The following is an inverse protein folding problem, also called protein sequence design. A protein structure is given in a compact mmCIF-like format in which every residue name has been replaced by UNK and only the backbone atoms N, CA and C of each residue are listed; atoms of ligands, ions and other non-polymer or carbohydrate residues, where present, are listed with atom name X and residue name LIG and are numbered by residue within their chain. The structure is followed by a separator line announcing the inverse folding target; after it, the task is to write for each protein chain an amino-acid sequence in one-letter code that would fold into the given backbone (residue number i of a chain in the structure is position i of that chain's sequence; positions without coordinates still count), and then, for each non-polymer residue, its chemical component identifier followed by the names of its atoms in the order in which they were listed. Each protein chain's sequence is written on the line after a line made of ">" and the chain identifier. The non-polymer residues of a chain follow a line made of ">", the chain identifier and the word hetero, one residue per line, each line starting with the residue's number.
data_IF_189480446814
#
_entry.id   IF_189480446814
#
_cell.length_a   1.000
_cell.length_b   1.000
_cell.length_c   1.000
_cell.angle_alpha   90.00
_cell.angle_beta   90.00
_cell.angle_gamma   90.00
#
_symmetry.space_group_name_H-M   'P 1'
#
loop_
_entity.id
_entity.type
_entity.pdbx_description
1 polymer ?
#
# COMPACT_ATOMS: atom_id res chain seq x y z
N UNK A 1 -72.68 -1.62 -41.47
CA UNK A 1 -72.68 -2.49 -42.44
C UNK A 1 -70.79 -2.91 -41.85
N UNK A 2 -70.30 -4.16 -41.13
CA UNK A 2 -69.86 -5.38 -41.42
C UNK A 2 -68.06 -4.95 -41.39
N UNK A 3 -67.37 -5.56 -40.90
CA UNK A 3 -67.19 -6.96 -40.42
C UNK A 3 -65.54 -7.23 -40.63
N UNK A 4 -64.61 -8.23 -39.98
CA UNK A 4 -64.76 -8.97 -38.73
C UNK A 4 -63.67 -9.00 -38.41
N UNK A 5 -63.17 -9.47 -36.94
CA UNK A 5 -62.32 -10.08 -35.77
C UNK A 5 -61.82 -11.27 -36.96
N UNK A 6 -60.73 -11.12 -36.74
CA UNK A 6 -60.21 -12.58 -35.94
C UNK A 6 -58.51 -12.26 -35.08
N UNK A 7 -58.56 -12.76 -34.09
CA UNK A 7 -57.19 -12.81 -33.21
C UNK A 7 -56.23 -14.17 -33.87
N UNK A 8 -54.83 -13.45 -33.95
CA UNK A 8 -53.84 -14.37 -34.39
C UNK A 8 -53.33 -14.93 -33.18
N UNK A 9 -53.48 -16.07 -32.46
CA UNK A 9 -52.95 -16.95 -31.47
C UNK A 9 -51.45 -16.96 -32.27
N UNK A 10 -50.36 -16.84 -31.29
CA UNK A 10 -49.45 -17.29 -31.53
C UNK A 10 -48.77 -18.07 -30.56
N UNK A 11 -48.68 -19.54 -31.65
CA UNK A 11 -48.22 -20.76 -30.99
C UNK A 11 -46.69 -20.38 -30.04
N UNK A 12 -46.17 -20.80 -28.69
CA UNK A 12 -45.28 -21.02 -28.67
C UNK A 12 -44.67 -22.19 -29.12
N UNK A 13 -43.60 -22.09 -29.95
CA UNK A 13 -42.33 -22.89 -30.26
C UNK A 13 -41.38 -22.54 -31.10
N UNK A 14 -40.32 -22.58 -30.15
CA UNK A 14 -38.67 -22.20 -30.55
C UNK A 14 -38.15 -21.00 -30.93
N UNK A 15 -37.48 -20.62 -30.18
CA UNK A 15 -36.35 -20.17 -30.08
C UNK A 15 -35.18 -20.08 -28.98
N UNK A 16 -34.94 -21.50 -28.76
CA UNK A 16 -32.96 -21.89 -27.76
C UNK A 16 -32.06 -20.79 -28.89
N UNK A 17 -32.31 -19.48 -28.73
CA UNK A 17 -30.96 -18.90 -29.54
C UNK A 17 -30.09 -18.71 -28.25
N UNK A 18 -28.76 -19.74 -28.31
CA UNK A 18 -27.61 -19.47 -27.78
C UNK A 18 -27.01 -18.06 -27.66
N UNK A 19 -27.38 -17.54 -26.53
CA UNK A 19 -26.54 -16.27 -26.09
C UNK A 19 -25.52 -16.58 -25.97
N UNK A 20 -24.03 -16.60 -26.72
CA UNK A 20 -22.88 -17.01 -26.32
C UNK A 20 -22.62 -15.78 -25.19
N UNK A 21 -22.66 -15.77 -24.15
CA UNK A 21 -22.44 -14.62 -22.95
C UNK A 21 -20.69 -14.29 -23.61
N UNK A 22 -20.15 -13.41 -24.42
CA UNK A 22 -18.36 -13.25 -24.55
C UNK A 22 -18.48 -12.51 -23.56
N UNK A 23 -17.51 -13.45 -22.36
CA UNK A 23 -17.22 -12.91 -21.45
C UNK A 23 -15.88 -11.76 -22.36
N UNK A 24 -16.17 -10.81 -21.72
CA UNK A 24 -15.04 -9.73 -22.25
C UNK A 24 -13.97 -9.91 -21.15
N UNK A 25 -12.68 -10.66 -21.18
CA UNK A 25 -11.88 -10.76 -20.41
C UNK A 25 -11.22 -9.71 -20.45
N UNK A 26 -11.40 -8.98 -19.40
CA UNK A 26 -11.17 -7.62 -18.70
C UNK A 26 -9.21 -7.76 -19.42
N UNK A 27 -8.89 -7.40 -19.81
CA UNK A 27 -7.29 -7.86 -20.11
C UNK A 27 -6.52 -7.40 -18.30
N UNK A 28 -6.60 -8.65 -17.79
CA UNK A 28 -5.20 -8.57 -16.88
C UNK A 28 -3.98 -7.47 -17.08
N UNK A 29 -4.36 -6.65 -16.34
CA UNK A 29 -2.96 -5.80 -16.40
C UNK A 29 -2.37 -6.45 -16.28
N UNK A 30 -0.69 -6.21 -16.40
CA UNK A 30 0.34 -7.33 -16.80
C UNK A 30 0.88 -7.04 -14.91
N UNK A 31 0.72 -8.14 -14.70
CA UNK A 31 1.50 -8.09 -13.31
C UNK A 31 2.88 -8.15 -13.25
N UNK A 32 3.37 -6.81 -13.39
CA UNK A 32 4.97 -7.29 -12.92
C UNK A 32 5.32 -8.06 -11.93
N UNK A 33 5.60 -9.12 -12.27
CA UNK A 33 6.35 -9.99 -11.28
C UNK A 33 8.11 -9.78 -11.25
N UNK A 34 8.47 -9.52 -9.78
CA UNK A 34 10.01 -8.93 -10.05
C UNK A 34 10.29 -10.03 -9.01
N UNK A 35 11.56 -10.84 -9.16
CA UNK A 35 12.31 -11.74 -8.02
C UNK A 35 13.13 -10.77 -7.80
N UNK A 36 12.89 -10.29 -5.98
CA UNK A 36 13.92 -10.03 -5.50
C UNK A 36 15.39 -10.30 -5.16
N UNK A 37 16.28 -9.73 -4.94
CA UNK A 37 17.55 -10.32 -4.63
C UNK A 37 17.50 -10.33 -3.18
N UNK A 38 18.28 -11.16 -2.51
CA UNK A 38 18.26 -10.99 -0.80
C UNK A 38 19.32 -10.25 -0.89
N UNK A 39 19.86 -9.92 0.07
CA UNK A 39 20.85 -9.14 0.28
C UNK A 39 22.24 -10.15 1.05
N UNK A 40 23.51 -9.61 0.27
CA UNK A 40 24.81 -10.63 0.77
C UNK A 40 25.31 -9.43 2.03
N UNK A 41 24.16 -10.73 2.87
CA UNK A 41 25.23 -10.54 4.32
C UNK A 41 25.56 -11.76 5.16
N UNK A 42 26.57 -11.55 5.74
CA UNK A 42 26.72 -13.02 6.77
C UNK A 42 25.28 -13.61 7.43
N UNK A 43 24.98 -14.23 7.29
CA UNK A 43 24.05 -15.07 8.62
C UNK A 43 24.01 -15.66 9.60
N UNK A 44 25.54 -15.63 10.13
CA UNK A 44 25.69 -15.35 11.29
C UNK A 44 25.58 -14.17 12.30
N UNK A 45 24.34 -14.29 12.23
CA UNK A 45 23.41 -13.18 13.25
C UNK A 45 23.78 -13.15 14.84
N UNK A 46 24.67 -12.91 15.67
CA UNK A 46 24.49 -13.61 17.13
C UNK A 46 22.77 -12.77 17.26
N UNK A 47 22.06 -14.30 18.08
CA UNK A 47 21.21 -13.70 18.67
C UNK A 47 19.89 -13.60 18.45
N UNK A 48 19.71 -13.99 16.79
CA UNK A 48 18.94 -14.54 15.85
C UNK A 48 18.42 -15.96 16.34
N UNK A 49 17.26 -16.53 16.99
CA UNK A 49 16.93 -18.02 16.67
C UNK A 49 15.62 -18.40 15.87
N UNK A 50 15.07 -19.15 15.54
CA UNK A 50 14.40 -19.20 14.56
C UNK A 50 13.33 -20.42 15.67
N UNK A 51 14.14 -21.31 16.70
CA UNK A 51 13.61 -22.33 17.56
C UNK A 51 11.99 -22.09 18.04
N UNK A 52 12.25 -20.74 18.66
CA UNK A 52 11.47 -20.60 19.81
C UNK A 52 9.68 -19.57 19.17
N UNK A 53 10.04 -19.48 17.72
CA UNK A 53 8.95 -19.64 16.97
C UNK A 53 7.35 -20.47 17.14
N UNK A 54 6.50 -19.75 17.87
CA UNK A 54 5.34 -20.53 17.88
C UNK A 54 3.93 -19.70 17.18
N UNK A 55 3.01 -20.75 16.92
CA UNK A 55 2.07 -20.88 15.79
C UNK A 55 1.42 -21.99 15.07
N UNK A 56 1.35 -21.79 14.14
CA UNK A 56 0.68 -22.71 12.85
C UNK A 56 1.96 -23.01 12.08
N UNK A 57 2.03 -24.00 10.71
CA UNK A 57 2.93 -24.39 10.38
C UNK A 57 3.24 -23.03 9.02
N UNK A 58 2.33 -21.97 8.91
CA UNK A 58 2.97 -20.80 7.98
C UNK A 58 4.17 -20.85 7.83
N UNK A 59 5.02 -20.28 8.42
CA UNK A 59 6.67 -20.30 8.45
C UNK A 59 6.96 -21.47 7.81
N UNK A 60 6.98 -22.78 8.06
CA UNK A 60 7.41 -24.07 7.37
C UNK A 60 6.93 -24.05 6.05
N UNK A 61 5.91 -23.89 5.81
CA UNK A 61 5.04 -23.92 4.44
C UNK A 61 5.79 -22.86 3.71
N UNK A 62 6.00 -21.80 3.84
CA UNK A 62 6.82 -20.73 3.17
C UNK A 62 8.10 -21.26 2.62
N UNK A 63 9.13 -21.51 4.16
CA UNK A 63 10.17 -22.17 4.00
C UNK A 63 10.50 -23.25 3.17
N UNK A 64 9.30 -24.49 3.36
CA UNK A 64 8.88 -25.90 2.39
C UNK A 64 8.46 -25.29 0.52
N UNK A 65 8.37 -24.25 0.53
CA UNK A 65 8.05 -23.75 -1.01
C UNK A 65 9.06 -22.84 -1.55
N UNK A 66 10.43 -22.63 -0.70
CA UNK A 66 11.20 -21.83 -0.61
C UNK A 66 10.60 -20.36 -1.40
N UNK A 67 9.70 -20.05 -1.23
CA UNK A 67 8.78 -18.32 -1.96
C UNK A 67 8.34 -17.94 -0.94
N UNK A 68 8.20 -16.63 -0.92
CA UNK A 68 7.05 -15.90 -0.55
C UNK A 68 6.87 -15.16 -1.32
N UNK A 69 5.64 -14.83 -1.70
CA UNK A 69 4.69 -13.98 -2.42
C UNK A 69 4.44 -12.66 -1.99
N UNK A 70 5.07 -11.39 -1.89
CA UNK A 70 4.75 -10.24 -1.38
C UNK A 70 3.87 -9.45 -2.60
N UNK A 71 3.33 -8.45 -2.08
CA UNK A 71 2.46 -7.23 -2.62
C UNK A 71 3.15 -5.71 -2.32
N UNK A 72 3.29 -4.52 -3.79
CA UNK A 72 3.09 -3.42 -2.49
C UNK A 72 2.49 -2.94 -3.63
N UNK A 73 2.28 -1.51 -3.60
CA UNK A 73 1.69 -0.32 -4.02
C UNK A 73 2.70 0.19 -5.00
N UNK A 74 3.84 -0.08 -5.12
CA UNK A 74 5.02 0.71 -5.95
C UNK A 74 5.73 1.99 -5.37
N UNK A 75 5.17 2.18 -4.04
CA UNK A 75 5.22 3.55 -3.75
C UNK A 75 6.83 3.76 -3.00
N UNK A 76 8.11 4.95 -3.94
CA UNK A 76 8.84 5.21 -3.90
C UNK A 76 8.17 5.98 -2.18
N UNK A 77 9.11 6.44 -1.17
CA UNK A 77 10.59 5.35 -0.96
C UNK A 77 10.48 4.30 -0.06
N UNK A 78 9.11 3.13 0.37
CA UNK A 78 8.72 2.66 0.45
C UNK A 78 9.15 1.25 0.34
N UNK A 79 8.31 0.80 -0.97
CA UNK A 79 8.73 -0.37 -1.10
C UNK A 79 8.35 0.08 -3.08
N UNK A 80 9.44 -0.32 -3.77
CA UNK A 80 9.20 -0.17 -5.53
C UNK A 80 10.06 -0.92 -6.29
N UNK A 81 9.43 -1.30 -7.31
CA UNK A 81 10.31 -1.93 -8.34
C UNK A 81 10.81 -0.61 -9.26
N UNK A 82 12.61 -0.58 -8.95
CA UNK A 82 13.11 0.15 -9.60
C UNK A 82 13.01 0.10 -10.88
N UNK A 83 12.63 1.18 -11.80
CA UNK A 83 12.36 1.46 -13.62
C UNK A 83 13.42 0.76 -14.39
N UNK A 84 14.55 1.32 -14.16
CA UNK A 84 15.80 0.77 -14.88
C UNK A 84 16.12 -0.94 -14.59
N UNK A 85 16.32 -0.99 -13.26
CA UNK A 85 16.75 -2.64 -13.09
C UNK A 85 15.89 -3.69 -12.53
N UNK A 86 14.66 -3.38 -12.61
CA UNK A 86 13.54 -4.02 -12.13
C UNK A 86 13.97 -4.45 -10.48
N UNK A 87 15.04 -4.10 -9.81
CA UNK A 87 14.97 -4.50 -8.26
C UNK A 87 14.05 -3.73 -7.18
N UNK A 88 14.15 -4.77 -6.61
CA UNK A 88 12.69 -4.73 -5.95
C UNK A 88 13.54 -3.72 -4.55
N UNK A 89 13.60 -2.02 -4.33
CA UNK A 89 14.46 -1.71 -3.90
C UNK A 89 13.07 -0.28 -2.59
N UNK A 90 13.87 0.05 -2.18
CA UNK A 90 13.08 0.94 -0.83
C UNK A 90 13.22 0.43 0.56
N UNK A 91 12.73 1.20 1.65
CA UNK A 91 13.03 1.20 3.30
C UNK A 91 12.28 -0.02 3.86
N UNK A 92 11.05 -0.27 3.06
CA UNK A 92 10.30 -1.50 3.28
C UNK A 92 10.78 -2.53 3.01
N UNK A 93 11.26 -2.66 1.20
CA UNK A 93 11.95 -3.60 0.73
C UNK A 93 13.37 -3.93 0.94
N UNK A 94 14.24 -2.87 1.79
CA UNK A 94 15.22 -3.15 2.57
C UNK A 94 14.75 -4.67 3.69
N UNK A 95 14.14 -3.74 4.60
CA UNK A 95 13.83 -4.34 5.95
C UNK A 95 13.41 -5.90 5.64
N UNK A 96 11.98 -6.02 4.75
CA UNK A 96 11.47 -7.14 4.44
C UNK A 96 12.43 -8.26 3.67
N UNK A 97 13.60 -7.60 2.91
CA UNK A 97 14.04 -8.45 2.36
C UNK A 97 15.56 -9.52 3.53
N UNK A 98 16.36 -8.34 4.46
CA UNK A 98 16.57 -8.54 5.32
C UNK A 98 16.00 -9.64 6.67
N UNK A 99 14.60 -9.37 6.99
CA UNK A 99 13.54 -10.27 7.05
C UNK A 99 13.82 -11.61 6.74
N UNK A 100 13.28 -11.91 5.70
CA UNK A 100 13.38 -12.99 4.42
C UNK A 100 14.51 -14.02 4.58
N UNK A 101 15.54 -13.05 4.44
CA UNK A 101 16.66 -13.78 4.82
C UNK A 101 17.03 -14.30 6.15
N UNK A 102 16.74 -14.08 7.26
CA UNK A 102 16.86 -13.92 8.89
C UNK A 102 16.30 -15.25 8.92
N UNK A 103 14.95 -15.43 8.61
CA UNK A 103 14.11 -16.37 8.43
C UNK A 103 14.15 -17.49 7.15
N UNK A 104 15.32 -17.54 6.30
CA UNK A 104 15.51 -18.66 5.72
C UNK A 104 14.67 -19.14 4.26
N UNK A 105 14.14 -18.04 4.02
CA UNK A 105 13.50 -17.71 2.92
C UNK A 105 14.10 -17.66 1.52
N UNK A 106 14.15 -18.44 0.82
CA UNK A 106 14.79 -18.25 -0.18
C UNK A 106 15.03 -17.24 -1.68
N UNK A 107 13.64 -16.74 -1.78
CA UNK A 107 13.22 -16.47 -2.82
C UNK A 107 12.00 -15.17 -2.10
N UNK A 108 11.92 -14.30 -2.67
CA UNK A 108 10.71 -13.35 -2.50
C UNK A 108 10.40 -12.66 -3.90
N UNK A 109 9.28 -12.89 -4.30
CA UNK A 109 8.67 -12.91 -5.16
C UNK A 109 7.66 -11.60 -4.95
N UNK A 110 7.61 -10.84 -5.84
CA UNK A 110 6.83 -9.15 -5.77
C UNK A 110 6.32 -8.75 -6.65
N UNK A 111 5.06 -8.29 -6.47
CA UNK A 111 3.72 -8.08 -7.28
C UNK A 111 3.31 -6.60 -7.49
N UNK A 112 2.99 -5.64 -8.19
CA UNK A 112 2.53 -4.60 -7.57
C UNK A 112 1.33 -4.82 -7.71
N UNK A 113 0.39 -3.74 -7.24
CA UNK A 113 -0.98 -3.76 -6.98
C UNK A 113 -1.45 -2.32 -6.30
N UNK A 114 -2.37 -1.71 -7.08
CA UNK A 114 -2.84 -0.56 -6.73
C UNK A 114 -3.13 -0.97 -4.61
N UNK A 115 -3.33 0.01 -4.26
CA UNK A 115 -2.92 0.19 -2.68
C UNK A 115 -4.27 0.00 -1.92
N UNK A 116 -5.14 0.21 -2.72
CA UNK A 116 -6.50 -0.89 -2.77
C UNK A 116 -7.17 -1.72 -2.39
N UNK A 117 -5.96 -2.78 -3.60
CA UNK A 117 -6.17 -3.79 -4.11
C UNK A 117 -5.18 -5.09 -3.08
N UNK A 118 -4.31 -4.55 -2.41
CA UNK A 118 -3.01 -5.16 -1.42
C UNK A 118 -3.86 -5.82 -0.21
N UNK A 119 -5.03 -5.57 0.93
CA UNK A 119 -5.36 -6.48 1.59
C UNK A 119 -6.71 -7.37 1.25
N UNK A 120 -7.33 -7.12 0.39
CA UNK A 120 -8.25 -7.97 -0.62
C UNK A 120 -7.37 -9.10 -1.71
N UNK A 121 -6.43 -8.58 -1.84
CA UNK A 121 -5.02 -9.78 -2.59
C UNK A 121 -4.86 -10.66 -1.53
N UNK A 122 -4.58 -10.14 -0.75
CA UNK A 122 -3.95 -11.30 0.62
C UNK A 122 -4.95 -11.64 1.59
N UNK A 123 -6.34 -11.44 1.30
CA UNK A 123 -7.42 -12.24 2.01
C UNK A 123 -7.25 -13.05 1.12
N UNK A 124 -7.57 -13.10 -0.18
CA UNK A 124 -8.36 -13.85 -1.71
C UNK A 124 -7.11 -15.11 -1.72
N UNK A 125 -5.37 -14.93 -1.00
CA UNK A 125 -4.42 -15.58 -1.09
C UNK A 125 -3.55 -15.62 -2.30
N UNK A 126 -3.67 -14.58 -3.04
CA UNK A 126 -3.03 -14.45 -4.12
C UNK A 126 -1.85 -13.93 -3.90
N UNK A 127 -1.00 -13.25 -2.57
CA UNK A 127 -0.24 -12.59 -1.85
C UNK A 127 -0.21 -13.41 -0.27
N UNK A 128 1.12 -13.63 0.23
CA UNK A 128 1.56 -14.51 1.43
C UNK A 128 1.48 -13.25 2.29
N UNK A 129 1.81 -11.87 2.06
CA UNK A 129 2.02 -10.98 2.88
C UNK A 129 1.91 -9.02 2.04
N UNK A 130 1.60 -8.30 2.64
CA UNK A 130 1.81 -6.88 2.39
C UNK A 130 3.16 -6.50 2.51
N UNK A 131 4.69 -6.08 1.44
CA UNK A 131 5.70 -5.88 1.77
C UNK A 131 5.49 -4.54 1.56
N UNK A 132 4.73 -3.44 2.16
CA UNK A 132 4.46 -2.19 1.99
C UNK A 132 4.15 -1.54 3.20
N UNK A 133 4.74 -0.29 2.89
CA UNK A 133 4.20 1.03 4.32
C UNK A 133 2.70 0.90 4.99
N UNK A 134 2.18 0.08 5.84
CA UNK A 134 1.10 0.47 6.11
C UNK A 134 1.02 0.49 7.54
N UNK A 135 -0.31 1.58 7.59
CA UNK A 135 -0.56 2.15 9.08
C UNK A 135 -1.74 1.16 9.52
N UNK A 136 -1.49 0.87 10.97
CA UNK A 136 -2.53 0.21 11.94
C UNK A 136 -3.91 1.03 11.96
N UNK A 137 -4.67 0.11 11.36
CA UNK A 137 -5.95 0.48 11.50
C UNK A 137 -6.90 -0.27 12.04
N UNK A 138 -7.83 -0.03 13.65
CA UNK A 138 -9.12 -1.13 13.92
C UNK A 138 -9.50 -2.22 12.98
N UNK A 139 -9.97 -1.15 11.72
CA UNK A 139 -11.23 -1.48 10.80
C UNK A 139 -10.32 -3.11 9.94
N UNK A 140 -9.19 -2.80 9.30
CA UNK A 140 -8.12 -3.47 8.69
C UNK A 140 -7.62 -4.69 9.88
N UNK A 141 -7.69 -4.56 11.43
CA UNK A 141 -7.55 -5.21 12.39
C UNK A 141 -8.73 -6.43 12.37
N UNK A 142 -9.56 -5.87 11.92
CA UNK A 142 -11.35 -7.21 11.63
C UNK A 142 -10.93 -8.17 10.98
N UNK A 143 -9.98 -8.24 10.07
CA UNK A 143 -10.20 -9.06 8.79
C UNK A 143 -8.72 -9.52 8.40
N UNK A 144 -6.71 -8.92 8.61
CA UNK A 144 -5.98 -8.85 8.47
C UNK A 144 -5.35 -8.76 10.28
N UNK A 145 -4.40 -9.19 10.41
CA UNK A 145 -2.91 -8.91 11.29
C UNK A 145 -1.70 -8.59 10.81
N UNK A 146 -1.13 -7.31 11.81
CA UNK A 146 0.02 -7.04 11.48
C UNK A 146 1.53 -7.49 11.62
N UNK A 147 2.34 -6.98 11.54
CA UNK A 147 3.33 -7.56 11.92
C UNK A 147 3.88 -6.33 13.24
N UNK A 148 5.73 -6.51 14.20
CA UNK A 148 5.60 -5.52 14.65
C UNK A 148 5.93 -4.19 14.21
N UNK A 149 5.79 -3.20 14.69
CA UNK A 149 6.28 -1.65 14.04
C UNK A 149 7.84 -1.47 13.39
N UNK A 150 8.11 -1.41 12.34
CA UNK A 150 8.92 -1.04 11.74
C UNK A 150 9.44 0.38 12.20
N UNK A 151 9.19 1.30 11.23
CA UNK A 151 9.28 2.78 11.71
C UNK A 151 7.95 3.84 11.68
N UNK A 152 8.44 5.03 11.50
CA UNK A 152 7.60 5.79 12.23
C UNK A 152 7.22 7.26 10.73
N UNK A 153 6.46 7.31 10.16
CA UNK A 153 6.27 8.72 9.06
C UNK A 153 4.61 9.04 9.18
N UNK A 154 4.99 10.27 9.08
CA UNK A 154 3.42 11.31 8.96
C UNK A 154 3.40 11.35 7.88
N UNK A 155 2.10 12.18 7.48
CA UNK A 155 1.30 12.79 6.61
C UNK A 155 1.72 14.52 6.24
N UNK A 156 1.24 14.89 5.29
CA UNK A 156 1.84 16.13 5.18
C UNK A 156 0.38 16.93 3.75
N UNK A 157 0.35 17.97 3.82
CA UNK A 157 -0.39 18.89 2.88
C UNK A 157 0.19 19.38 2.30
N UNK A 158 -0.10 18.92 0.36
CA UNK A 158 0.59 19.99 -0.73
C UNK A 158 -0.61 20.44 -1.46
N UNK A 159 -0.06 21.60 -1.82
CA UNK A 159 -0.65 22.36 -2.34
C UNK A 159 -0.12 23.18 -3.66
N UNK A 160 -0.99 23.54 -4.68
CA UNK A 160 -0.05 24.40 -5.13
C UNK A 160 0.42 25.80 -4.62
N UNK A 161 1.60 26.23 -5.24
CA UNK A 161 2.18 27.29 -5.03
C UNK A 161 1.16 28.56 -5.58
N UNK A 162 0.77 29.96 -4.55
CA UNK A 162 0.39 30.48 -5.09
C UNK A 162 -1.24 30.78 -4.53
N UNK A 163 -1.49 29.41 -4.43
CA UNK A 163 -2.72 29.14 -4.15
C UNK A 163 -3.48 29.78 -2.81
N UNK A 164 -2.72 30.19 -1.83
CA UNK A 164 -3.08 30.93 -0.93
C UNK A 164 -3.93 30.20 0.31
N UNK A 165 -3.95 28.78 0.11
CA UNK A 165 -4.00 27.90 0.77
C UNK A 165 -3.34 27.69 2.38
N UNK A 166 -3.98 27.73 3.65
CA UNK A 166 -2.99 28.02 4.75
C UNK A 166 -4.63 27.42 5.83
N UNK A 167 -4.09 25.91 6.05
CA UNK A 167 -5.21 25.39 6.87
C UNK A 167 -4.19 24.52 7.89
N UNK A 168 -4.72 24.45 8.92
CA UNK A 168 -4.09 23.23 10.06
C UNK A 168 -4.93 22.30 9.90
N UNK A 169 -6.19 22.31 9.58
CA UNK A 169 -6.65 20.85 8.96
C UNK A 169 -7.23 20.47 8.29
N UNK A 170 -8.00 19.16 7.74
CA UNK A 170 -8.75 18.73 6.45
C UNK A 170 -9.75 19.66 6.66
N UNK A 171 -10.60 19.38 7.56
CA UNK A 171 -11.95 20.43 7.41
C UNK A 171 -12.02 21.77 7.36
N UNK A 172 -10.77 22.71 7.35
CA UNK A 172 -10.64 24.03 7.62
C UNK A 172 -10.80 24.49 5.55
N UNK A 173 -10.03 23.07 4.83
CA UNK A 173 -10.54 22.71 3.07
C UNK A 173 -11.95 23.08 2.78
N UNK A 174 -13.27 23.27 3.51
CA UNK A 174 -14.48 23.22 3.00
C UNK A 174 -14.59 24.53 1.78
N UNK A 175 -15.61 23.83 0.86
CA UNK A 175 -15.70 24.26 -0.26
C UNK A 175 -14.50 24.25 -1.47
N UNK A 176 -13.37 23.40 -0.75
CA UNK A 176 -12.41 22.97 -1.46
C UNK A 176 -12.39 21.49 -1.87
N UNK A 177 -11.62 20.81 -3.33
CA UNK A 177 -11.40 19.33 -3.23
C UNK A 177 -9.65 19.62 -2.36
N UNK A 178 -9.93 17.96 -2.26
CA UNK A 178 -8.98 17.63 -1.21
C UNK A 178 -8.97 15.71 -1.89
N UNK A 179 -7.18 15.81 -2.25
CA UNK A 179 -7.39 14.38 -2.98
C UNK A 179 -6.40 13.40 -2.07
N UNK A 180 -6.33 11.95 -1.83
CA UNK A 180 -5.63 11.06 -1.45
C UNK A 180 -5.70 9.41 -2.22
N UNK A 181 -5.14 8.48 -2.01
CA UNK A 181 -4.54 7.22 -1.97
C UNK A 181 -6.33 6.54 -1.55
N UNK A 182 -7.11 5.89 -2.56
CA UNK A 182 -7.78 4.91 -2.19
C UNK A 182 -7.39 3.92 -1.06
N UNK A 183 -8.25 3.44 -0.10
CA UNK A 183 -8.31 2.48 0.71
C UNK A 183 -7.29 3.22 2.18
N UNK A 184 -6.65 4.18 1.61
CA UNK A 184 -6.11 5.14 2.75
C UNK A 184 -6.84 5.54 4.25
N UNK A 185 -6.37 5.52 4.83
CA UNK A 185 -7.43 5.92 6.10
C UNK A 185 -7.15 7.72 5.95
N UNK A 186 -6.32 8.15 5.00
CA UNK A 186 -6.38 9.34 4.95
C UNK A 186 -7.68 9.91 3.85
N UNK A 187 -8.06 8.63 3.35
CA UNK A 187 -9.47 8.94 2.50
C UNK A 187 -10.42 8.93 3.13
N UNK A 188 -10.63 8.01 4.50
CA UNK A 188 -11.72 8.05 5.48
C UNK A 188 -12.02 9.87 5.91
N UNK A 189 -10.54 10.32 5.95
CA UNK A 189 -11.04 11.83 6.93
C UNK A 189 -11.50 12.62 5.85
N UNK A 190 -10.95 12.65 4.88
CA UNK A 190 -11.47 13.82 3.89
C UNK A 190 -12.95 13.77 3.65
N UNK A 191 -13.32 12.02 3.15
CA UNK A 191 -14.92 12.03 3.05
C UNK A 191 -15.59 12.69 4.10
N UNK A 192 -14.83 12.31 5.34
CA UNK A 192 -16.14 13.04 7.05
C UNK A 192 -15.62 14.35 6.93
N UNK A 193 -14.82 14.70 6.44
CA UNK A 193 -14.54 16.28 6.63
C UNK A 193 -15.60 16.86 5.97
N UNK A 194 -16.68 17.86 6.53
CA UNK A 194 -17.88 18.32 6.15
C UNK A 194 -17.16 19.75 5.41
N UNK A 195 -18.18 19.10 4.14
CA UNK A 195 -17.82 20.33 2.86
C UNK A 195 -16.70 20.43 2.12
N UNK A 196 -15.86 19.33 2.20
CA UNK A 196 -14.46 18.81 1.17
C UNK A 196 -15.06 17.83 0.09
N UNK A 197 -14.60 18.63 -1.36
CA UNK A 197 -14.99 17.39 -2.26
C UNK A 197 -13.61 16.41 -2.39
N UNK A 198 -14.34 15.01 -1.76
CA UNK A 198 -12.92 14.17 -1.88
C UNK A 198 -13.14 13.64 -3.63
N UNK A 199 -11.55 13.61 -4.05
CA UNK A 199 -11.18 12.54 -5.15
C UNK A 199 -9.92 11.95 -4.44
N UNK A 200 -10.27 10.18 -5.25
CA UNK A 200 -9.74 9.07 -5.04
C UNK A 200 -8.91 8.98 -6.07
N UNK A 201 -7.36 8.43 -5.47
CA UNK A 201 -6.42 8.61 -6.69
C UNK A 201 -5.96 7.31 -6.65
N UNK A 202 -5.13 6.15 -7.45
CA UNK A 202 -4.77 4.97 -7.84
C UNK A 202 -3.34 4.86 -7.10
N UNK A 203 -2.27 6.16 -7.62
CA UNK A 203 -1.01 6.22 -7.50
C UNK A 203 -1.22 7.63 -6.87
N UNK A 204 0.58 8.00 -6.49
CA UNK A 204 0.72 8.91 -6.08
C UNK A 204 1.29 10.16 -6.78
N UNK A 205 1.24 9.96 -8.24
CA UNK A 205 2.26 10.79 -8.93
C UNK A 205 0.80 11.51 -9.69
N UNK A 206 -0.12 10.36 -10.05
CA UNK A 206 -1.54 11.52 -10.70
C UNK A 206 -2.08 12.13 -9.51
N UNK A 207 -2.29 12.17 -8.43
CA UNK A 207 -2.55 12.90 -7.21
C UNK A 207 -1.57 14.09 -7.23
N UNK A 208 -0.62 13.67 -7.30
CA UNK A 208 0.27 15.33 -7.17
C UNK A 208 0.39 15.95 -8.32
N UNK A 209 0.10 15.27 -9.62
CA UNK A 209 0.03 16.05 -10.67
C UNK A 209 -1.00 16.94 -11.65
N UNK A 210 -2.11 16.28 -10.39
CA UNK A 210 -3.36 17.11 -10.26
C UNK A 210 -3.56 18.39 -9.45
N UNK A 211 -2.51 18.37 -8.16
CA UNK A 211 -2.46 19.06 -7.86
C UNK A 211 -1.54 20.54 -8.24
N UNK A 212 -0.40 19.95 -9.27
CA UNK A 212 0.36 20.59 -9.65
C UNK A 212 -0.32 21.26 -11.32
N UNK A 213 -0.82 20.86 -11.48
CA UNK A 213 -1.82 21.25 -12.83
C UNK A 213 -3.41 21.79 -12.49
N UNK A 214 -3.63 22.58 -10.99
CA UNK A 214 -5.11 23.04 -10.48
C UNK A 214 -6.10 22.30 -10.42
N UNK A 215 -6.00 20.70 -11.13
CA UNK A 215 -7.32 19.96 -10.88
C UNK A 215 -7.77 19.46 -9.45
N UNK A 216 -6.96 19.76 -8.84
CA UNK A 216 -7.02 19.73 -7.19
C UNK A 216 -6.39 20.51 -6.51
N UNK A 217 -7.36 20.78 -5.38
CA UNK A 217 -7.09 22.09 -4.70
C UNK A 217 -6.03 21.63 -3.63
N UNK A 218 -6.18 20.58 -3.25
CA UNK A 218 -4.98 20.06 -2.13
C UNK A 218 -4.83 18.64 -2.09
N UNK A 219 -3.65 17.72 -1.86
CA UNK A 219 -3.28 16.94 -1.57
C UNK A 219 -3.10 16.30 -0.10
N UNK A 220 -3.51 15.13 0.42
CA UNK A 220 -3.05 14.67 2.08
C UNK A 220 -2.40 13.58 1.68
N UNK A 221 -1.00 13.33 1.59
CA UNK A 221 -0.36 12.05 1.52
C UNK A 221 0.87 11.76 2.28
N UNK A 222 1.22 10.67 2.14
CA UNK A 222 2.83 10.27 3.45
C UNK A 222 3.83 11.27 2.96
N UNK A 223 4.54 12.14 3.73
CA UNK A 223 5.60 13.03 3.95
C UNK A 223 6.84 12.86 3.09
N UNK A 224 7.32 11.49 3.11
CA UNK A 224 8.66 11.16 2.69
C UNK A 224 7.76 11.24 0.79
N UNK A 225 7.02 10.52 0.59
CA UNK A 225 6.22 10.22 -0.59
C UNK A 225 6.27 11.92 -1.53
N UNK A 226 5.61 12.71 -0.74
CA UNK A 226 5.53 13.70 -1.13
C UNK A 226 6.77 14.46 -1.92
N UNK A 227 7.37 14.71 -0.53
CA UNK A 227 9.06 15.45 -0.73
C UNK A 227 9.39 14.74 -1.97
N UNK A 228 9.48 13.46 -2.05
CA UNK A 228 10.46 12.63 -3.30
C UNK A 228 9.82 13.06 -4.14
N UNK A 229 8.67 13.02 -4.66
CA UNK A 229 8.01 13.46 -5.88
C UNK A 229 8.11 14.82 -6.27
N UNK A 230 7.72 15.90 -5.25
CA UNK A 230 8.44 17.11 -5.21
C UNK A 230 10.18 17.51 -5.77
N UNK A 231 10.68 16.73 -5.28
CA UNK A 231 12.32 16.61 -5.64
C UNK A 231 12.70 16.18 -7.01
N UNK A 232 11.75 15.12 -7.30
CA UNK A 232 11.83 14.67 -8.59
C UNK A 232 11.84 15.40 -9.94
N UNK A 233 10.21 16.33 -9.31
CA UNK A 233 9.53 17.22 -10.52
C UNK A 233 9.36 18.80 -10.35
N UNK A 234 11.01 19.13 -10.10
CA UNK A 234 11.16 20.53 -9.34
C UNK A 234 10.48 21.89 -10.38
N UNK A 235 10.10 21.25 -11.59
CA UNK A 235 9.15 22.39 -12.37
C UNK A 235 7.16 22.13 -11.93
N UNK A 236 7.38 21.09 -11.25
CA UNK A 236 5.48 21.38 -10.61
C UNK A 236 5.61 22.81 -9.50
N UNK A 237 4.86 23.62 -9.68
CA UNK A 237 4.84 24.83 -8.87
C UNK A 237 3.88 24.17 -7.67
N UNK A 238 4.81 23.55 -6.64
CA UNK A 238 4.14 22.55 -5.53
C UNK A 238 4.83 23.52 -3.65
N UNK A 239 4.05 23.34 -3.03
CA UNK A 239 4.27 23.74 -2.16
C UNK A 239 3.46 22.87 -0.71
N UNK A 240 4.60 22.70 0.00
CA UNK A 240 3.68 22.06 1.35
C UNK A 240 3.31 22.87 2.59
N UNK A 241 2.30 22.76 3.01
CA UNK A 241 1.65 23.46 3.79
C UNK A 241 1.95 23.44 5.27
N UNK A 242 3.07 24.41 5.85
CA UNK A 242 3.64 24.20 6.74
C UNK A 242 2.79 24.36 7.82
N UNK A 243 1.59 24.64 7.84
CA UNK A 243 0.49 25.48 8.93
C UNK A 243 -0.10 24.25 9.45
N UNK A 244 -0.06 22.76 8.67
CA UNK A 244 -1.01 21.58 8.36
C UNK A 244 -0.35 20.64 9.70
N UNK A 245 -1.13 20.55 11.03
CA UNK A 245 -1.20 19.58 11.56
C UNK A 245 -1.47 18.43 11.20
N UNK A 246 -0.55 17.28 11.25
CA UNK A 246 -0.62 15.68 10.83
C UNK A 246 -1.23 14.89 11.90
N UNK A 247 -2.25 14.13 11.65
CA UNK A 247 -3.18 13.66 12.21
C UNK A 247 -2.43 12.25 13.01
N UNK A 248 -1.63 11.98 12.36
CA UNK A 248 -0.70 10.66 12.24
C UNK A 248 0.20 10.72 13.74
N UNK A 249 0.45 11.96 13.79
CA UNK A 249 1.11 12.58 15.05
C UNK A 249 0.76 12.30 16.06
N UNK A 250 -0.74 12.50 16.22
CA UNK A 250 -1.79 11.99 17.56
C UNK A 250 -2.02 10.74 17.43
N UNK A 251 -1.64 9.90 16.47
CA UNK A 251 -2.68 8.22 16.86
C UNK A 251 -1.35 7.73 17.38
N UNK A 252 -1.11 7.28 18.88
CA UNK A 252 -0.37 6.02 19.49
C UNK A 252 0.21 5.20 18.98
N UNK A 253 -0.46 4.43 17.83
CA UNK A 253 0.25 3.23 17.37
C UNK A 253 0.16 3.49 15.41
N UNK A 254 0.59 4.65 14.91
CA UNK A 254 0.87 4.87 13.67
C UNK A 254 1.97 4.63 13.28
N UNK A 255 2.49 3.24 13.58
CA UNK A 255 3.62 3.10 12.38
C UNK A 255 3.87 1.78 10.98
N UNK A 256 4.50 2.29 10.24
CA UNK A 256 4.84 0.66 9.45
C UNK A 256 4.47 -0.68 9.66
N UNK A 257 4.08 -1.02 9.51
CA UNK A 257 3.61 -2.60 9.42
C UNK A 257 3.63 -3.41 8.25
N UNK A 258 3.98 -4.69 8.69
CA UNK A 258 3.27 -5.49 7.25
C UNK A 258 2.51 -6.14 7.31
N UNK A 259 1.68 -6.79 6.58
CA UNK A 259 0.22 -7.03 7.07
C UNK A 259 0.08 -8.70 6.45
N UNK A 260 -0.44 -9.21 7.04
CA UNK A 260 -0.84 -11.05 6.71
C UNK A 260 -2.00 -11.30 6.86
N UNK A 261 -2.58 -12.78 6.67
CA UNK A 261 -4.03 -13.16 6.89
C UNK A 261 -3.51 -13.50 8.59
N UNK A 262 -4.93 -13.61 9.02
CA UNK A 262 -5.36 -13.88 10.62
C UNK A 262 -4.69 -14.83 10.77
N UNK A 263 -4.69 -15.82 10.24
CA UNK A 263 -4.27 -17.99 10.24
C UNK A 263 -3.02 -18.18 10.18
N UNK A 264 -2.10 -17.05 9.57
CA UNK A 264 -1.05 -17.51 9.26
C UNK A 264 0.24 -16.87 10.53
N UNK A 265 -0.17 -17.18 11.77
CA UNK A 265 0.06 -16.42 12.86
C UNK A 265 1.73 -17.02 13.27
N UNK A 266 2.46 -18.00 13.03
CA UNK A 266 3.65 -18.70 12.98
C UNK A 266 4.61 -17.27 11.92
N UNK A 267 4.08 -16.99 10.52
CA UNK A 267 4.53 -16.15 9.63
C UNK A 267 4.96 -14.96 10.51
N UNK A 268 3.37 -14.23 10.99
CA UNK A 268 3.34 -12.63 11.87
C UNK A 268 4.07 -13.15 12.83
N UNK A 269 4.50 -13.83 13.57
CA UNK A 269 5.60 -13.72 15.11
C UNK A 269 7.49 -13.74 13.98
N UNK A 270 7.54 -14.45 13.49
CA UNK A 270 8.55 -15.02 12.74
C UNK A 270 8.52 -13.18 12.00
N UNK A 271 8.03 -12.61 11.33
CA UNK A 271 8.61 -11.73 10.81
C UNK A 271 8.58 -10.53 12.10
N UNK A 272 7.73 -10.06 12.42
CA UNK A 272 7.95 -9.69 14.13
C UNK A 272 9.10 -9.55 14.99
N UNK A 273 10.08 -10.85 15.01
CA UNK A 273 11.06 -11.32 15.63
C UNK A 273 12.25 -11.22 15.11
N UNK A 274 12.34 -11.54 13.63
CA UNK A 274 13.20 -10.45 12.69
C UNK A 274 13.03 -8.91 12.76
N UNK A 275 11.57 -8.75 12.47
CA UNK A 275 11.79 -6.56 12.81
C UNK A 275 12.78 -6.09 13.72
N UNK A 276 12.23 -6.88 15.29
CA UNK A 276 12.84 -6.89 16.23
C UNK A 276 14.37 -6.81 16.49
N UNK A 277 14.88 -7.91 16.05
CA UNK A 277 15.93 -8.18 15.72
C UNK A 277 17.02 -7.13 14.86
N UNK A 278 16.59 -6.49 13.87
CA UNK A 278 16.85 -5.29 12.65
C UNK A 278 16.66 -4.29 13.35
N UNK A 279 15.84 -4.07 14.26
CA UNK A 279 15.82 -3.40 15.17
C UNK A 279 16.78 -2.92 15.98
N UNK A 280 16.72 -4.07 17.24
CA UNK A 280 17.72 -4.20 17.84
C UNK A 280 19.56 -4.05 17.36
N UNK A 281 19.43 -4.86 16.64
CA UNK A 281 20.81 -5.26 15.77
C UNK A 281 21.15 -3.47 15.26
N UNK A 282 20.85 -2.30 14.56
CA UNK A 282 21.19 -1.38 14.60
C UNK A 282 20.71 -0.93 12.99
N UNK A 283 20.42 -2.34 12.32
CA UNK A 283 20.26 -2.18 10.90
C UNK A 283 19.32 -1.40 10.56
N UNK A 284 18.45 -1.32 10.90
CA UNK A 284 16.83 -0.57 11.11
C UNK A 284 17.40 1.30 11.05
N UNK A 285 18.10 1.65 11.75
CA UNK A 285 18.71 3.30 11.76
C UNK A 285 19.74 3.64 9.93
N UNK A 286 20.58 2.14 9.70
CA UNK A 286 21.53 2.53 8.82
C UNK A 286 20.68 1.93 7.67
N UNK A 287 19.54 1.91 7.69
CA UNK A 287 18.36 1.75 6.62
C UNK A 287 17.39 3.09 6.48
N UNK A 288 17.08 3.36 7.59
CA UNK A 288 16.32 4.74 7.54
C UNK A 288 17.32 5.71 7.43
N UNK A 289 18.73 5.62 7.68
CA UNK A 289 19.76 6.92 7.46
C UNK A 289 19.92 6.88 5.82
N UNK A 290 20.26 6.04 4.94
CA UNK A 290 20.17 5.70 3.91
C UNK A 290 19.37 6.10 2.81
N UNK A 291 18.00 6.44 3.49
CA UNK A 291 17.03 6.85 2.92
C UNK A 291 16.26 8.29 3.17
N UNK A 292 17.51 8.78 3.97
CA UNK A 292 16.90 10.03 4.82
C UNK A 292 16.16 10.43 5.78
N UNK A 293 16.00 9.23 6.28
CA UNK A 293 15.07 9.43 7.35
C UNK A 293 15.85 9.44 8.43
N UNK A 294 16.06 10.64 9.04
CA UNK A 294 16.89 11.02 10.24
C UNK A 294 16.60 9.73 11.61
N UNK A 295 16.46 10.52 12.65
CA UNK A 295 16.54 9.85 14.11
C UNK A 295 15.17 10.19 14.41
N UNK A 296 14.35 11.15 13.77
CA UNK A 296 13.07 11.66 14.17
C UNK A 296 12.06 10.30 14.36
N UNK A 297 12.54 8.90 12.98
CA UNK A 297 12.31 8.15 12.54
C UNK A 297 11.74 6.46 13.20
N UNK A 298 12.86 6.63 14.15
CA UNK A 298 13.43 5.20 15.49
C UNK A 298 12.05 5.48 16.56
#
# INVERSE_FOLDING_TARGET
>A
MNEKDSPLTLTRRSALMAGTALLAAVPLGFMKNAQAALPAFDASYPGFALADIIGDDSLERIQRKGEIIVCTSNDWPYSYLDANTGAFSGIDAEILLLAAKLLKIDKVTVQTVPFDGMVPGVLAGRFDMVGDSIHFSPERAKVVDFSFPTYFYAETMVVKKDSGIRVNTIEQLSGKSCGTLLGTHYSEWIQKAPGVQFKGYKDAEALVQDVASGRLDAAVYDLPVMVGLMKNNPQWPLEIVTTYQARTLKIPSNYSRYIFKQKDQQLINAFSRAIEWIQYSGQMREILKKWGLGEEAN
#
